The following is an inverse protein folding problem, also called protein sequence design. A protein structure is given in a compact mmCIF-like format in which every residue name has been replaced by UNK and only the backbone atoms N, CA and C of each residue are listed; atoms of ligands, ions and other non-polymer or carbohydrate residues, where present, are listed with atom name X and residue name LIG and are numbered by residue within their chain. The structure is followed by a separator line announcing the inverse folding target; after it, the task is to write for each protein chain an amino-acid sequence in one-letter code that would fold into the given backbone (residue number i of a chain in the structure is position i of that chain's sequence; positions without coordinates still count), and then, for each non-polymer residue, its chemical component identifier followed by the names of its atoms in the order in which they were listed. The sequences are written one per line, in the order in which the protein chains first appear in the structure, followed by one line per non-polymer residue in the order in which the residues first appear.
data_IF_701691829923
#
_entry.id   IF_701691829923
#
_cell.length_a   1.000
_cell.length_b   1.000
_cell.length_c   1.000
_cell.angle_alpha   90.00
_cell.angle_beta   90.00
_cell.angle_gamma   90.00
#
_symmetry.space_group_name_H-M   'P 1'
#
loop_
_entity.id
_entity.type
_entity.pdbx_description
1 polymer ?
#
# COMPACT_ATOMS: atom_id res chain seq x y z
N UNK A 1 -60.30 -23.34 19.72
CA UNK A 1 -60.18 -24.41 20.72
C UNK A 1 -60.30 -23.57 22.11
N UNK A 2 -60.94 -23.81 23.37
CA UNK A 2 -60.84 -22.90 24.21
C UNK A 2 -59.20 -22.79 24.89
N UNK A 3 -58.30 -23.96 25.16
CA UNK A 3 -56.93 -23.50 25.30
C UNK A 3 -56.03 -22.55 24.58
N UNK A 4 -56.81 -22.65 23.20
CA UNK A 4 -55.37 -21.51 22.20
C UNK A 4 -55.89 -20.03 22.36
N UNK A 5 -57.47 -19.65 22.66
CA UNK A 5 -58.16 -18.61 23.27
C UNK A 5 -57.59 -17.97 24.53
N UNK A 6 -56.97 -18.82 25.41
CA UNK A 6 -56.52 -18.41 26.61
C UNK A 6 -55.22 -17.75 26.33
N UNK A 7 -54.40 -18.70 25.68
CA UNK A 7 -53.25 -18.38 25.38
C UNK A 7 -52.87 -16.85 24.68
N UNK A 8 -53.63 -17.20 23.61
CA UNK A 8 -53.49 -15.93 22.76
C UNK A 8 -54.83 -15.02 22.70
N UNK A 9 -55.26 -14.84 23.74
CA UNK A 9 -56.65 -14.08 24.06
C UNK A 9 -57.66 -14.09 22.70
N UNK A 10 -57.41 -14.10 21.70
CA UNK A 10 -58.42 -14.66 20.84
C UNK A 10 -58.20 -15.90 19.87
N UNK A 11 -59.33 -16.89 18.97
CA UNK A 11 -58.80 -17.50 17.68
C UNK A 11 -58.66 -16.98 16.45
N UNK A 12 -58.76 -15.92 16.48
CA UNK A 12 -58.38 -15.45 14.82
C UNK A 12 -56.77 -15.48 14.76
N UNK A 13 -56.09 -15.73 13.49
CA UNK A 13 -55.32 -16.30 12.96
C UNK A 13 -55.06 -15.24 11.76
N UNK A 14 -54.27 -14.45 11.65
CA UNK A 14 -53.97 -13.68 10.49
C UNK A 14 -52.89 -13.49 10.14
N UNK A 15 -52.26 -13.78 8.96
CA UNK A 15 -50.66 -14.04 8.15
C UNK A 15 -50.67 -13.38 6.85
N UNK A 16 -49.81 -12.64 6.95
CA UNK A 16 -49.97 -11.96 5.38
C UNK A 16 -48.43 -12.22 4.70
N UNK A 17 -48.34 -13.04 4.52
CA UNK A 17 -46.66 -13.12 3.52
C UNK A 17 -46.77 -12.03 1.92
N UNK A 18 -45.71 -11.79 1.88
CA UNK A 18 -46.17 -10.91 0.87
C UNK A 18 -44.18 -11.15 0.05
N UNK A 19 -44.11 -10.59 -1.25
CA UNK A 19 -42.66 -11.26 -1.67
C UNK A 19 -42.98 -12.14 -2.75
N UNK A 20 -41.22 -12.33 -3.54
CA UNK A 20 -41.43 -13.06 -4.52
C UNK A 20 -40.23 -14.14 -4.20
N UNK A 21 -41.01 -15.89 -4.57
CA UNK A 21 -39.80 -16.84 -4.88
C UNK A 21 -39.19 -17.28 -6.24
N UNK A 22 -37.97 -16.90 -6.88
CA UNK A 22 -37.53 -17.74 -7.85
C UNK A 22 -36.75 -18.44 -7.85
N UNK A 23 -37.04 -19.51 -8.93
CA UNK A 23 -36.09 -20.76 -8.40
C UNK A 23 -35.83 -21.02 -10.26
N UNK A 24 -34.26 -21.20 -9.93
CA UNK A 24 -33.95 -21.07 -11.31
C UNK A 24 -32.86 -22.35 -11.64
N UNK A 25 -33.51 -23.17 -12.55
CA UNK A 25 -32.28 -24.50 -12.69
C UNK A 25 -31.63 -24.30 -14.04
N UNK A 26 -30.50 -24.56 -14.34
CA UNK A 26 -29.73 -24.30 -15.28
C UNK A 26 -28.50 -25.63 -15.57
N UNK A 27 -28.30 -25.83 -16.86
CA UNK A 27 -27.64 -26.98 -17.44
C UNK A 27 -26.41 -26.33 -18.13
N UNK A 28 -24.91 -26.37 -17.49
CA UNK A 28 -23.64 -25.72 -18.02
C UNK A 28 -23.32 -26.66 -18.32
N UNK A 29 -22.81 -26.55 -19.88
CA UNK A 29 -21.46 -27.47 -20.45
C UNK A 29 -20.49 -26.61 -20.98
N UNK A 30 -19.49 -26.77 -20.15
CA UNK A 30 -18.00 -26.29 -20.63
C UNK A 30 -17.51 -27.08 -21.93
N UNK A 31 -17.20 -26.96 -22.89
CA UNK A 31 -15.79 -27.48 -23.56
C UNK A 31 -14.68 -26.67 -23.83
N UNK A 32 -13.63 -26.99 -23.37
CA UNK A 32 -12.16 -26.56 -23.58
C UNK A 32 -11.70 -27.27 -24.60
N UNK A 33 -11.06 -26.87 -25.81
CA UNK A 33 -10.26 -27.43 -26.61
C UNK A 33 -8.55 -27.30 -26.71
N UNK A 34 -8.45 -26.96 -25.14
CA UNK A 34 -7.01 -26.75 -24.83
C UNK A 34 -6.45 -28.23 -24.47
N UNK A 35 -5.48 -28.53 -26.00
CA UNK A 35 -4.61 -29.67 -25.93
C UNK A 35 -3.93 -30.50 -24.71
N UNK A 36 -3.48 -29.26 -23.69
CA UNK A 36 -2.98 -29.36 -22.32
C UNK A 36 -3.73 -30.52 -21.50
N UNK A 37 -5.20 -30.21 -21.49
CA UNK A 37 -6.37 -30.92 -20.51
C UNK A 37 -6.28 -32.17 -21.07
N UNK A 38 -6.41 -33.35 -20.25
CA UNK A 38 -7.25 -34.61 -20.87
C UNK A 38 -8.80 -34.60 -21.39
N UNK A 39 -9.10 -35.59 -22.11
CA UNK A 39 -10.00 -35.52 -22.47
C UNK A 39 -11.45 -35.45 -21.60
N UNK A 40 -11.48 -35.49 -20.38
CA UNK A 40 -12.52 -36.08 -19.60
C UNK A 40 -12.47 -34.36 -18.95
N UNK A 41 -11.32 -33.62 -18.36
CA UNK A 41 -11.60 -32.32 -17.84
C UNK A 41 -11.65 -31.37 -19.21
N UNK A 42 -11.62 -31.19 -20.71
CA UNK A 42 -12.13 -30.88 -21.44
C UNK A 42 -13.28 -30.89 -21.97
N UNK A 43 -14.53 -31.71 -21.25
CA UNK A 43 -16.19 -31.33 -21.31
C UNK A 43 -16.52 -31.43 -19.75
N UNK A 44 -16.67 -30.46 -18.95
CA UNK A 44 -17.48 -30.40 -18.05
C UNK A 44 -18.84 -30.24 -17.78
N UNK A 45 -19.47 -30.73 -17.36
CA UNK A 45 -20.99 -30.51 -16.98
C UNK A 45 -21.15 -30.21 -15.76
N UNK A 46 -21.97 -28.60 -15.19
CA UNK A 46 -22.41 -28.64 -13.79
C UNK A 46 -23.98 -28.45 -13.84
N UNK A 47 -24.53 -28.22 -12.67
CA UNK A 47 -25.84 -28.37 -12.74
C UNK A 47 -26.18 -27.04 -11.86
N UNK A 48 -26.74 -25.99 -12.40
CA UNK A 48 -26.92 -24.82 -11.15
C UNK A 48 -28.18 -24.66 -10.76
N UNK A 49 -28.56 -24.75 -9.32
CA UNK A 49 -29.97 -24.21 -8.77
C UNK A 49 -29.61 -23.15 -8.11
N UNK A 50 -30.09 -21.79 -8.57
CA UNK A 50 -30.61 -20.93 -7.51
C UNK A 50 -31.59 -20.70 -6.76
N UNK A 51 -31.80 -20.52 -5.99
CA UNK A 51 -32.57 -19.67 -5.50
C UNK A 51 -32.77 -18.49 -4.93
N UNK A 52 -33.78 -17.77 -5.34
CA UNK A 52 -34.12 -16.08 -5.04
C UNK A 52 -35.49 -16.23 -4.72
N UNK A 53 -35.59 -15.64 -3.05
CA UNK A 53 -36.61 -15.61 -2.07
C UNK A 53 -36.75 -14.22 -1.72
N UNK A 54 -37.56 -13.54 -1.98
CA UNK A 54 -37.74 -12.17 -1.21
C UNK A 54 -38.96 -11.97 -0.25
N UNK A 55 -39.37 -12.56 0.55
CA UNK A 55 -40.43 -12.34 1.49
C UNK A 55 -39.95 -11.50 2.80
N UNK A 56 -41.41 -10.80 2.89
CA UNK A 56 -41.73 -10.40 3.82
C UNK A 56 -42.97 -11.35 4.51
N UNK A 57 -42.91 -11.47 5.65
CA UNK A 57 -44.58 -12.15 6.38
C UNK A 57 -44.79 -11.04 7.17
N UNK A 58 -46.01 -10.65 7.34
CA UNK A 58 -46.52 -10.07 8.73
C UNK A 58 -47.97 -10.22 9.15
N UNK A 59 -47.61 -11.19 10.74
CA UNK A 59 -48.93 -11.59 11.40
C UNK A 59 -49.30 -11.67 12.21
N UNK A 60 -50.32 -11.77 13.04
CA UNK A 60 -51.05 -11.57 14.18
C UNK A 60 -51.91 -13.08 14.28
N UNK A 61 -51.14 -13.48 15.53
CA UNK A 61 -52.45 -14.47 16.18
C UNK A 61 -52.66 -14.32 17.55
N UNK A 62 -54.33 -14.28 17.42
CA UNK A 62 -55.05 -13.45 18.18
C UNK A 62 -55.11 -11.98 18.62
N UNK A 63 -55.21 -11.55 19.85
CA UNK A 63 -54.43 -9.75 20.05
C UNK A 63 -53.03 -10.03 20.95
N UNK A 64 -52.27 -11.13 21.32
CA UNK A 64 -51.17 -11.56 21.83
C UNK A 64 -49.86 -11.85 21.16
N UNK A 65 -49.70 -12.53 20.32
CA UNK A 65 -48.71 -12.78 19.33
C UNK A 65 -48.64 -12.29 18.17
N UNK A 66 -47.45 -11.30 17.79
CA UNK A 66 -47.47 -10.82 16.56
C UNK A 66 -45.92 -11.68 15.72
N UNK A 67 -46.05 -11.50 14.91
CA UNK A 67 -44.68 -12.48 14.03
C UNK A 67 -44.54 -11.71 12.91
N UNK A 68 -43.21 -10.89 12.73
CA UNK A 68 -42.93 -10.44 11.40
C UNK A 68 -41.47 -10.91 11.28
N UNK A 69 -41.37 -11.05 9.90
CA UNK A 69 -40.11 -11.74 9.49
C UNK A 69 -40.08 -11.03 7.68
N UNK A 70 -38.80 -10.55 7.77
CA UNK A 70 -38.08 -10.53 6.31
C UNK A 70 -36.91 -11.49 6.37
N UNK A 71 -37.21 -11.78 5.10
CA UNK A 71 -36.01 -13.16 4.67
C UNK A 71 -35.34 -13.04 3.00
N UNK A 72 -34.46 -12.83 2.59
CA UNK A 72 -33.89 -12.24 1.69
C UNK A 72 -32.50 -13.29 1.25
N UNK A 73 -32.62 -13.94 0.13
CA UNK A 73 -31.64 -15.14 -0.13
C UNK A 73 -30.25 -14.14 -0.75
N UNK A 74 -30.36 -13.17 -1.04
CA UNK A 74 -30.08 -12.57 -1.65
C UNK A 74 -29.22 -10.93 -0.92
N UNK A 75 -29.04 -11.01 0.72
CA UNK A 75 -28.81 -10.17 0.87
C UNK A 75 -27.53 -10.19 1.57
N UNK A 76 -27.00 -9.31 1.48
CA UNK A 76 -25.31 -9.08 1.52
C UNK A 76 -24.84 -9.19 3.26
N UNK A 77 -25.98 -8.02 3.99
CA UNK A 77 -25.74 -8.24 5.37
C UNK A 77 -26.76 -8.79 5.55
N UNK A 78 -25.89 -9.99 7.33
CA UNK A 78 -26.97 -10.73 8.20
C UNK A 78 -27.70 -10.13 8.86
N UNK A 79 -28.39 -8.90 9.08
CA UNK A 79 -28.67 -8.66 9.49
C UNK A 79 -30.58 -8.14 8.84
N UNK A 80 -30.41 -8.20 7.56
CA UNK A 80 -31.03 -7.77 6.73
C UNK A 80 -32.00 -9.12 6.92
N UNK A 81 -31.77 -10.30 7.09
CA UNK A 81 -32.87 -11.58 7.23
C UNK A 81 -33.35 -11.65 9.11
N UNK A 82 -34.18 -10.87 9.10
CA UNK A 82 -34.99 -10.63 10.71
C UNK A 82 -36.09 -11.81 10.67
N UNK A 83 -35.90 -12.38 11.78
CA UNK A 83 -37.42 -12.85 12.42
C UNK A 83 -37.29 -11.96 13.66
N UNK A 84 -38.89 -12.14 13.75
CA UNK A 84 -39.58 -11.05 15.02
C UNK A 84 -40.91 -11.97 15.76
N UNK A 85 -40.48 -12.60 16.35
CA UNK A 85 -41.54 -13.16 17.25
C UNK A 85 -42.15 -12.28 18.85
N UNK A 86 -43.05 -11.26 18.86
CA UNK A 86 -43.36 -10.62 19.51
C UNK A 86 -44.89 -11.03 20.53
N UNK A 87 -44.83 -11.50 22.09
CA UNK A 87 -45.76 -11.65 22.69
C UNK A 87 -45.80 -10.64 23.52
N UNK A 88 -47.61 -9.85 23.81
CA UNK A 88 -47.64 -9.14 24.60
C UNK A 88 -48.68 -9.73 25.52
N UNK A 89 -48.22 -9.67 26.71
CA UNK A 89 -49.24 -9.43 27.71
C UNK A 89 -50.15 -8.74 27.66
N UNK A 90 -51.27 -8.58 28.94
CA UNK A 90 -52.79 -8.00 29.33
C UNK A 90 -51.54 -7.16 30.72
N UNK A 91 -52.18 -6.11 30.79
CA UNK A 91 -51.27 -5.16 31.58
C UNK A 91 -51.50 -5.53 32.73
N UNK A 92 -52.54 -6.36 33.61
CA UNK A 92 -52.75 -7.26 34.58
C UNK A 92 -51.89 -8.69 34.98
N UNK A 93 -50.87 -9.18 33.50
CA UNK A 93 -49.91 -10.03 33.98
C UNK A 93 -48.76 -9.73 34.36
N UNK A 94 -48.16 -10.74 34.86
CA UNK A 94 -47.10 -10.40 35.82
C UNK A 94 -45.54 -10.67 33.56
N UNK A 95 -46.40 -11.36 33.23
CA UNK A 95 -45.38 -11.19 31.73
C UNK A 95 -46.05 -10.42 30.87
N UNK A 96 -45.29 -9.44 30.50
CA UNK A 96 -45.85 -7.87 30.09
C UNK A 96 -45.21 -8.25 28.71
N UNK A 97 -43.64 -8.72 27.94
CA UNK A 97 -43.26 -9.08 26.95
C UNK A 97 -42.52 -10.11 27.01
N UNK A 98 -43.07 -10.98 25.78
CA UNK A 98 -41.74 -12.20 25.24
C UNK A 98 -41.09 -11.91 24.04
N UNK A 99 -40.39 -11.52 23.34
CA UNK A 99 -39.24 -11.09 22.43
C UNK A 99 -38.88 -12.31 21.74
N UNK A 100 -38.90 -12.62 20.88
CA UNK A 100 -37.38 -14.13 20.29
C UNK A 100 -37.34 -13.45 19.03
N UNK A 101 -36.27 -13.64 18.37
CA UNK A 101 -35.56 -13.43 17.27
C UNK A 101 -34.63 -12.52 17.43
N UNK A 102 -34.66 -11.43 16.73
CA UNK A 102 -34.44 -10.11 16.98
C UNK A 102 -34.68 -9.02 17.69
N UNK A 103 -33.91 -9.30 18.58
CA UNK A 103 -33.92 -8.18 19.78
C UNK A 103 -33.48 -7.23 20.13
N UNK A 104 -33.80 -6.17 21.26
CA UNK A 104 -32.44 -5.23 21.28
C UNK A 104 -32.70 -4.39 22.67
N UNK A 105 -31.93 -3.97 23.39
CA UNK A 105 -32.06 -3.84 24.86
C UNK A 105 -31.53 -2.39 24.98
N UNK A 106 -31.98 -1.28 24.97
CA UNK A 106 -31.23 0.21 24.68
C UNK A 106 -31.77 0.00 26.24
N UNK A 107 -30.13 0.52 27.06
CA UNK A 107 -30.31 1.17 28.65
C UNK A 107 -30.06 2.74 28.27
N UNK A 108 -31.09 3.45 29.29
CA UNK A 108 -30.23 4.52 29.03
C UNK A 108 -29.27 4.87 30.42
N UNK A 109 -28.28 4.48 30.11
CA UNK A 109 -26.68 4.42 30.97
C UNK A 109 -25.62 4.74 30.20
N UNK A 110 -25.27 5.81 30.44
CA UNK A 110 -23.47 6.22 30.26
C UNK A 110 -22.87 5.20 30.02
N UNK A 111 -22.67 4.34 31.47
CA UNK A 111 -21.57 3.54 31.81
C UNK A 111 -21.52 2.12 31.21
N UNK A 112 -22.71 1.56 30.68
CA UNK A 112 -23.48 0.40 30.17
C UNK A 112 -24.22 0.43 28.76
N UNK A 113 -23.18 0.38 27.81
CA UNK A 113 -23.79 0.59 26.31
C UNK A 113 -24.99 -0.49 26.00
N UNK A 114 -26.25 -0.54 25.93
CA UNK A 114 -27.06 -1.56 25.70
C UNK A 114 -26.89 -2.18 24.42
N UNK A 115 -26.68 -3.18 24.42
CA UNK A 115 -26.35 -3.91 22.64
C UNK A 115 -27.37 -4.15 21.81
N UNK A 116 -27.52 -3.49 20.35
CA UNK A 116 -28.04 -3.53 19.35
C UNK A 116 -28.32 -4.85 18.83
N UNK A 117 -29.77 -5.19 17.74
CA UNK A 117 -29.46 -6.22 16.95
C UNK A 117 -29.65 -7.50 17.39
N UNK A 118 -29.60 -8.17 18.63
CA UNK A 118 -29.09 -9.01 19.14
C UNK A 118 -30.06 -10.48 18.58
N UNK A 119 -29.62 -11.63 18.03
CA UNK A 119 -30.75 -12.94 17.84
C UNK A 119 -30.58 -13.35 19.53
N UNK A 120 -32.11 -13.55 19.80
CA UNK A 120 -32.09 -14.32 20.88
C UNK A 120 -33.58 -13.72 21.56
N UNK A 121 -33.55 -14.00 22.74
CA UNK A 121 -34.79 -14.40 23.34
C UNK A 121 -34.74 -13.01 24.76
N UNK A 122 -35.69 -12.26 24.83
CA UNK A 122 -35.93 -11.10 25.46
C UNK A 122 -37.49 -11.28 26.06
N UNK A 123 -37.68 -11.26 27.49
CA UNK A 123 -38.43 -11.23 28.50
C UNK A 123 -38.66 -9.98 29.42
N UNK A 124 -39.92 -9.73 29.57
CA UNK A 124 -40.25 -7.97 30.19
C UNK A 124 -41.60 -9.05 31.44
N UNK A 125 -40.88 -8.65 32.31
CA UNK A 125 -41.90 -9.30 33.76
C UNK A 125 -41.97 -7.85 34.69
N UNK A 126 -43.35 -7.81 35.16
CA UNK A 126 -43.56 -6.72 35.67
C UNK A 126 -44.28 -7.25 37.37
N UNK A 127 -43.66 -7.13 38.45
CA UNK A 127 -44.17 -7.46 40.11
C UNK A 127 -44.41 -6.03 40.44
N UNK A 128 -45.66 -5.77 40.43
CA UNK A 128 -46.08 -4.79 41.08
C UNK A 128 -45.43 -3.50 40.54
N UNK A 129 -44.75 -2.34 41.77
CA UNK A 129 -43.73 -1.71 40.84
C UNK A 129 -41.87 -2.23 40.27
N UNK A 130 -41.74 -3.14 40.39
CA UNK A 130 -40.71 -4.28 40.06
C UNK A 130 -40.60 -4.49 38.86
N UNK A 131 -39.82 -3.47 37.92
CA UNK A 131 -39.96 -4.43 36.09
C UNK A 131 -38.57 -5.20 36.34
N UNK A 132 -38.63 -6.20 35.54
CA UNK A 132 -37.50 -7.29 35.31
C UNK A 132 -37.42 -7.59 34.05
N UNK A 133 -36.08 -6.97 33.31
CA UNK A 133 -36.35 -7.23 31.87
C UNK A 133 -34.70 -8.24 31.69
N UNK A 134 -35.27 -9.22 31.00
CA UNK A 134 -33.85 -10.17 31.02
C UNK A 134 -33.66 -10.50 29.34
N UNK A 135 -32.66 -11.15 28.74
CA UNK A 135 -32.00 -10.70 27.40
C UNK A 135 -31.28 -11.67 27.68
N UNK A 136 -31.02 -13.08 26.78
CA UNK A 136 -30.15 -14.66 26.37
C UNK A 136 -30.20 -14.43 24.65
N UNK A 137 -29.13 -13.89 24.30
CA UNK A 137 -28.63 -13.48 23.06
C UNK A 137 -27.26 -13.51 22.62
N UNK A 138 -26.81 -14.10 21.45
CA UNK A 138 -25.99 -14.20 20.58
C UNK A 138 -25.52 -12.87 20.27
N UNK A 139 -24.69 -12.25 20.14
CA UNK A 139 -24.12 -11.22 19.74
C UNK A 139 -23.01 -11.60 18.61
N UNK A 140 -23.81 -10.35 17.25
CA UNK A 140 -23.47 -10.85 16.00
C UNK A 140 -22.85 -9.71 15.54
N UNK A 141 -22.51 -8.81 16.39
CA UNK A 141 -22.04 -7.18 16.45
C UNK A 141 -20.49 -6.92 17.04
N UNK A 142 -19.71 -6.41 15.82
CA UNK A 142 -18.37 -5.81 16.38
C UNK A 142 -18.85 -3.94 16.89
N UNK A 143 -18.57 -3.81 18.50
CA UNK A 143 -18.43 -2.17 18.80
C UNK A 143 -17.12 -2.16 17.84
N UNK A 144 -17.32 -1.15 16.84
CA UNK A 144 -16.21 -0.06 16.26
C UNK A 144 -16.32 1.50 17.01
N UNK A 145 -15.31 1.92 17.92
CA UNK A 145 -15.31 3.37 18.08
C UNK A 145 -14.65 4.16 17.04
N UNK A 146 -14.86 5.33 16.38
CA UNK A 146 -14.46 6.25 15.66
C UNK A 146 -14.32 7.25 16.45
N UNK A 147 -12.76 8.05 16.96
CA UNK A 147 -12.82 9.19 17.39
C UNK A 147 -12.83 10.43 16.44
N UNK A 148 -14.05 10.54 16.34
CA UNK A 148 -13.76 11.75 15.07
C UNK A 148 -13.54 13.72 15.98
N UNK A 149 -12.91 14.23 15.88
CA UNK A 149 -12.62 15.23 16.21
C UNK A 149 -11.92 16.43 15.49
N UNK A 150 -12.97 17.91 15.58
CA UNK A 150 -12.67 18.46 14.88
C UNK A 150 -13.39 18.46 12.97
N UNK A 151 -13.89 17.46 12.80
CA UNK A 151 -14.68 16.91 11.68
C UNK A 151 -13.54 16.13 10.80
N UNK A 152 -12.74 15.82 11.54
CA UNK A 152 -11.29 14.74 11.02
C UNK A 152 -11.12 13.42 11.80
N UNK A 153 -11.15 12.13 10.90
CA UNK A 153 -11.09 10.84 11.44
C UNK A 153 -9.51 10.79 12.34
N UNK A 154 -9.39 11.20 13.97
CA UNK A 154 -8.09 10.83 14.60
C UNK A 154 -7.35 9.01 14.19
N UNK A 155 -7.05 8.80 14.30
CA UNK A 155 -5.72 7.38 14.01
C UNK A 155 -4.62 7.70 14.91
N UNK A 156 -4.20 6.70 15.46
CA UNK A 156 -2.70 6.37 16.16
C UNK A 156 -2.30 5.28 14.63
N UNK A 157 -0.66 5.65 14.91
CA UNK A 157 -0.05 5.18 13.53
C UNK A 157 1.32 4.75 15.16
N UNK A 158 1.86 3.47 14.96
CA UNK A 158 3.53 2.51 15.24
C UNK A 158 4.08 2.13 14.42
N UNK A 159 5.26 2.25 14.31
CA UNK A 159 5.96 2.09 13.06
C UNK A 159 7.30 1.28 13.49
N UNK A 160 7.87 0.46 13.53
CA UNK A 160 9.36 0.19 13.87
C UNK A 160 10.23 0.59 12.95
N UNK A 161 11.46 0.71 13.08
CA UNK A 161 12.42 1.27 12.29
C UNK A 161 12.37 0.77 10.99
N UNK A 162 12.33 -0.49 10.99
CA UNK A 162 12.32 -1.49 10.01
C UNK A 162 11.40 -1.61 8.78
N UNK A 163 10.10 -1.02 9.07
CA UNK A 163 8.66 -0.43 8.40
C UNK A 163 8.71 0.77 8.00
N UNK A 164 9.79 0.65 7.06
CA UNK A 164 10.06 1.66 6.01
C UNK A 164 9.51 1.56 4.72
N UNK A 165 9.38 2.33 3.37
CA UNK A 165 8.84 1.53 2.42
C UNK A 165 9.83 0.91 1.64
N UNK A 166 10.36 -0.14 1.78
CA UNK A 166 11.32 -0.89 1.08
C UNK A 166 11.13 -1.11 -0.89
N UNK A 167 12.13 -1.05 -1.66
CA UNK A 167 11.65 -1.24 -3.24
C UNK A 167 10.96 0.00 -3.84
N UNK A 168 11.01 0.84 -3.12
CA UNK A 168 9.86 2.31 -3.37
C UNK A 168 10.68 3.37 -4.06
N UNK A 169 12.08 4.11 -3.05
CA UNK A 169 12.61 5.09 -3.13
C UNK A 169 14.04 5.08 -3.89
N UNK A 170 14.55 5.61 -4.35
CA UNK A 170 15.71 5.60 -5.15
C UNK A 170 16.54 6.87 -5.40
N UNK A 171 17.64 7.27 -4.86
CA UNK A 171 18.48 8.05 -4.80
C UNK A 171 19.01 8.04 -6.74
N UNK A 172 19.49 8.89 -7.36
CA UNK A 172 19.95 9.09 -8.95
C UNK A 172 21.19 8.05 -8.94
N UNK A 173 22.19 8.45 -8.23
CA UNK A 173 23.69 8.27 -8.21
C UNK A 173 23.91 8.49 -6.61
N UNK A 174 25.05 7.89 -6.63
CA UNK A 174 26.06 7.85 -5.38
C UNK A 174 26.39 9.53 -4.94
N UNK A 175 26.59 9.92 -5.72
CA UNK A 175 26.45 11.64 -5.30
C UNK A 175 25.28 11.90 -4.72
N UNK A 176 23.55 11.86 -4.91
CA UNK A 176 23.16 12.71 -4.15
C UNK A 176 22.94 11.73 -2.61
N UNK A 177 22.95 10.54 -2.94
CA UNK A 177 22.67 10.01 -1.90
C UNK A 177 23.85 10.30 -0.44
N UNK A 178 25.37 10.35 -1.37
CA UNK A 178 26.22 11.04 -0.10
C UNK A 178 25.93 12.59 0.26
N UNK A 179 25.32 13.25 -0.59
CA UNK A 179 25.27 14.46 -0.07
C UNK A 179 23.55 15.17 0.44
N UNK A 180 22.97 13.95 0.42
CA UNK A 180 21.42 14.05 0.99
C UNK A 180 21.51 15.07 2.16
N UNK A 181 22.00 14.29 3.56
CA UNK A 181 21.93 14.56 4.62
C UNK A 181 22.92 16.55 4.78
N UNK A 182 23.66 16.49 4.04
CA UNK A 182 24.78 17.86 3.63
C UNK A 182 23.41 19.33 3.19
N UNK A 183 22.66 18.36 2.03
CA UNK A 183 21.45 18.98 1.53
C UNK A 183 20.21 19.61 2.42
N UNK A 184 19.78 18.64 3.49
CA UNK A 184 18.94 19.14 4.61
C UNK A 184 19.25 19.42 5.86
N UNK A 185 20.65 19.64 5.59
CA UNK A 185 21.44 20.16 7.69
C UNK A 185 20.44 21.79 7.78
N UNK A 186 20.04 22.44 6.86
CA UNK A 186 19.26 23.55 7.08
C UNK A 186 18.03 23.58 6.48
N UNK A 187 17.07 22.76 7.05
CA UNK A 187 15.81 22.76 6.56
C UNK A 187 15.24 23.91 7.52
N UNK A 188 14.24 24.35 6.63
CA UNK A 188 13.59 24.20 5.49
C UNK A 188 14.14 24.55 4.47
N UNK A 189 15.25 25.29 4.29
CA UNK A 189 15.88 25.25 2.88
C UNK A 189 16.82 24.09 2.00
N UNK A 190 16.80 23.75 1.41
CA UNK A 190 17.30 22.54 0.82
C UNK A 190 18.65 23.05 0.30
N UNK A 191 20.01 23.18 0.58
CA UNK A 191 21.09 23.40 0.38
C UNK A 191 21.48 22.41 -0.42
N UNK A 192 21.01 22.73 -1.88
CA UNK A 192 21.66 22.02 -2.51
C UNK A 192 21.87 22.95 -4.37
N UNK A 193 22.78 23.01 -5.47
CA UNK A 193 23.14 23.38 -6.59
C UNK A 193 23.08 23.03 -7.59
N UNK A 194 22.36 21.30 -7.58
CA UNK A 194 21.36 20.79 -8.34
C UNK A 194 20.18 21.19 -8.58
N UNK A 195 19.15 20.87 -10.15
CA UNK A 195 17.97 20.94 -10.67
C UNK A 195 18.26 19.71 -11.74
N UNK A 196 17.43 19.08 -11.21
CA UNK A 196 17.39 17.68 -12.47
C UNK A 196 16.11 18.38 -13.30
N UNK A 197 16.64 18.57 -14.39
CA UNK A 197 16.11 19.40 -15.20
C UNK A 197 14.99 18.24 -15.91
N UNK A 198 15.14 16.96 -16.50
CA UNK A 198 14.69 15.99 -17.34
C UNK A 198 15.18 14.47 -16.77
N UNK A 199 14.26 13.77 -16.75
CA UNK A 199 14.51 11.97 -16.57
C UNK A 199 13.59 11.28 -17.37
N UNK A 200 14.23 10.09 -17.38
CA UNK A 200 13.10 8.89 -17.62
C UNK A 200 13.32 7.59 -17.04
N UNK A 201 12.28 7.56 -16.65
CA UNK A 201 12.69 5.96 -15.81
C UNK A 201 12.67 4.56 -16.48
N UNK A 202 13.16 3.66 -16.44
CA UNK A 202 13.15 2.52 -16.91
C UNK A 202 12.89 1.36 -16.04
N UNK A 203 11.77 0.68 -16.28
CA UNK A 203 11.43 -0.56 -15.31
C UNK A 203 11.60 -1.96 -16.64
N UNK A 204 11.76 -3.25 -15.85
CA UNK A 204 11.14 -4.23 -16.55
C UNK A 204 9.89 -4.07 -17.08
N UNK A 205 9.41 -5.15 -18.09
CA UNK A 205 8.20 -4.74 -18.67
C UNK A 205 7.32 -6.32 -18.87
N UNK A 206 6.94 -6.14 -17.83
CA UNK A 206 6.13 -7.58 -17.17
C UNK A 206 4.71 -8.01 -18.21
N UNK A 207 4.16 -6.76 -18.42
CA UNK A 207 2.65 -7.10 -19.54
C UNK A 207 2.77 -7.32 -20.59
N UNK A 208 3.66 -7.40 -21.35
CA UNK A 208 4.58 -6.96 -22.85
C UNK A 208 4.19 -5.93 -23.48
N UNK A 209 3.71 -4.54 -23.29
CA UNK A 209 3.47 -3.80 -23.62
C UNK A 209 4.64 -3.27 -24.36
N UNK A 210 4.01 -3.03 -25.89
CA UNK A 210 5.22 -2.82 -26.93
C UNK A 210 5.35 -0.76 -27.25
N UNK A 211 4.66 -0.16 -26.47
CA UNK A 211 4.22 1.23 -26.91
C UNK A 211 5.59 1.87 -25.93
N UNK A 212 6.26 2.97 -26.46
CA UNK A 212 7.41 3.55 -26.10
C UNK A 212 8.38 3.05 -25.49
N UNK A 213 8.63 1.56 -26.03
CA UNK A 213 9.69 0.52 -25.17
C UNK A 213 10.56 0.56 -26.05
N UNK A 214 11.80 0.00 -25.58
CA UNK A 214 13.52 0.42 -25.08
C UNK A 214 14.25 -0.67 -25.09
N UNK A 215 15.25 -0.96 -25.31
CA UNK A 215 16.24 -2.10 -25.43
C UNK A 215 17.17 -0.99 -24.24
N UNK A 216 17.34 -1.35 -23.31
CA UNK A 216 18.22 -0.88 -22.37
C UNK A 216 19.15 -1.72 -21.96
N UNK A 217 20.63 -0.52 -21.20
CA UNK A 217 21.50 -1.57 -20.88
C UNK A 217 21.79 -0.72 -19.74
N UNK A 218 21.38 -1.27 -18.49
CA UNK A 218 21.68 -0.45 -17.80
C UNK A 218 22.86 -0.67 -16.65
N UNK A 219 23.77 0.25 -16.06
CA UNK A 219 24.95 0.00 -15.79
C UNK A 219 25.24 0.61 -13.95
N UNK A 220 25.97 -0.40 -13.58
CA UNK A 220 26.11 -0.26 -12.27
C UNK A 220 27.03 1.06 -12.04
N UNK A 221 28.15 1.43 -12.33
CA UNK A 221 29.25 2.32 -12.17
C UNK A 221 28.46 3.74 -13.23
N UNK A 222 27.60 3.54 -14.26
CA UNK A 222 27.82 5.12 -14.93
C UNK A 222 27.47 5.98 -14.26
N UNK A 223 28.30 7.14 -14.29
CA UNK A 223 28.11 8.39 -13.93
C UNK A 223 28.77 8.62 -12.09
N UNK A 224 29.37 7.61 -11.80
CA UNK A 224 29.95 7.40 -10.75
C UNK A 224 31.43 7.77 -10.89
N UNK A 225 31.28 8.91 -9.91
CA UNK A 225 33.01 9.28 -9.44
C UNK A 225 34.11 8.55 -9.13
N UNK A 226 33.28 7.35 -7.75
CA UNK A 226 34.47 6.56 -7.68
C UNK A 226 33.64 5.40 -8.34
N UNK A 227 34.20 4.27 -8.92
CA UNK A 227 33.29 3.25 -9.47
C UNK A 227 33.65 2.20 -8.60
N UNK A 228 32.78 1.35 -8.47
CA UNK A 228 32.85 -0.09 -7.53
C UNK A 228 33.69 -1.16 -8.40
N UNK A 229 33.37 -0.89 -9.72
CA UNK A 229 34.78 -1.74 -10.21
C UNK A 229 36.09 -1.46 -10.84
N UNK A 230 36.57 -1.16 -9.83
CA UNK A 230 38.04 -0.56 -10.01
C UNK A 230 38.96 -1.27 -10.73
N UNK A 231 38.73 -2.15 -11.03
CA UNK A 231 39.28 -3.25 -12.24
C UNK A 231 39.10 -3.07 -13.43
N UNK A 232 38.46 -2.02 -13.82
CA UNK A 232 37.55 -1.78 -15.19
C UNK A 232 37.92 -0.63 -15.44
N UNK A 233 37.37 0.00 -14.08
CA UNK A 233 36.86 1.85 -14.31
C UNK A 233 38.13 2.79 -13.38
N UNK A 234 38.43 3.68 -13.79
CA UNK A 234 38.89 4.73 -13.03
C UNK A 234 38.21 5.56 -13.40
N UNK A 235 38.07 6.30 -12.08
CA UNK A 235 37.20 7.40 -11.83
C UNK A 235 38.30 8.40 -11.14
N UNK A 236 38.04 9.52 -10.02
CA UNK A 236 38.66 10.30 -9.19
C UNK A 236 39.44 11.32 -9.51
N UNK A 237 40.81 11.52 -9.65
CA UNK A 237 41.40 13.11 -10.08
C UNK A 237 41.52 13.04 -11.50
N UNK A 238 40.84 14.23 -12.01
CA UNK A 238 41.07 14.03 -14.28
C UNK A 238 39.43 14.03 -13.91
N UNK A 239 38.78 13.26 -13.19
CA UNK A 239 37.47 13.45 -13.72
C UNK A 239 36.57 13.97 -12.72
N UNK A 240 34.87 14.26 -13.47
CA UNK A 240 34.00 14.91 -12.51
C UNK A 240 33.46 14.65 -11.57
N UNK A 241 33.68 15.34 -10.54
CA UNK A 241 33.35 14.60 -9.14
C UNK A 241 31.54 14.95 -9.22
N UNK A 242 31.08 15.36 -10.25
CA UNK A 242 29.28 15.85 -9.97
C UNK A 242 29.06 14.90 -11.49
N UNK A 243 27.90 13.90 -10.81
CA UNK A 243 27.27 12.69 -12.09
C UNK A 243 27.60 13.21 -13.58
N UNK A 244 28.62 12.28 -14.09
CA UNK A 244 28.36 12.82 -15.34
C UNK A 244 28.93 11.36 -16.38
N UNK A 245 27.98 11.00 -17.28
CA UNK A 245 27.96 9.54 -18.00
C UNK A 245 27.17 9.59 -19.37
N UNK A 246 27.69 10.28 -20.06
CA UNK A 246 26.76 10.72 -21.23
C UNK A 246 27.68 10.69 -22.03
N UNK A 247 27.80 10.57 -23.33
CA UNK A 247 29.27 10.84 -24.54
C UNK A 247 27.99 11.10 -25.60
N UNK A 248 27.96 13.08 -25.76
CA UNK A 248 27.40 13.54 -26.77
C UNK A 248 27.87 15.23 -26.83
N UNK A 249 27.08 15.97 -28.09
CA UNK A 249 27.49 17.75 -28.53
C UNK A 249 27.35 18.11 -26.96
N UNK A 250 28.15 18.76 -26.61
CA UNK A 250 27.80 19.93 -25.31
C UNK A 250 27.66 18.95 -24.14
N UNK A 251 28.23 17.87 -24.14
CA UNK A 251 28.52 17.07 -22.72
C UNK A 251 30.05 16.16 -22.25
N UNK A 252 30.77 17.45 -22.70
CA UNK A 252 32.39 17.14 -22.28
C UNK A 252 32.96 15.96 -20.72
N UNK A 253 32.63 16.43 -19.94
CA UNK A 253 32.56 15.92 -18.83
C UNK A 253 32.14 14.45 -18.18
N UNK A 254 32.80 13.33 -18.04
CA UNK A 254 32.80 12.17 -17.38
C UNK A 254 33.30 12.15 -15.96
N UNK A 255 32.42 11.35 -15.22
CA UNK A 255 32.72 10.91 -13.66
C UNK A 255 33.65 9.75 -13.62
N UNK A 256 33.94 8.95 -14.93
CA UNK A 256 34.66 7.88 -14.75
C UNK A 256 34.68 7.54 -16.57
N UNK A 257 35.82 6.39 -16.83
CA UNK A 257 36.25 6.19 -17.89
C UNK A 257 35.44 4.78 -18.89
N UNK A 258 34.47 4.79 -17.81
CA UNK A 258 33.13 3.19 -18.65
C UNK A 258 33.08 3.43 -19.51
N UNK A 259 32.09 4.70 -20.24
CA UNK A 259 31.63 4.99 -21.55
C UNK A 259 32.95 4.22 -22.49
N UNK A 260 34.20 5.35 -22.10
CA UNK A 260 35.45 4.89 -23.11
C UNK A 260 36.12 3.43 -23.42
N UNK A 261 35.73 2.94 -22.38
CA UNK A 261 36.12 1.38 -21.91
C UNK A 261 35.53 0.33 -22.64
N UNK A 262 34.14 0.54 -22.65
CA UNK A 262 33.02 -0.26 -23.37
C UNK A 262 33.71 -1.02 -24.60
N UNK A 263 33.41 -1.65 -24.87
CA UNK A 263 33.72 -2.59 -26.63
C UNK A 263 32.28 -1.79 -27.53
N UNK A 264 32.53 -1.42 -28.64
CA UNK A 264 31.25 -0.84 -29.34
C UNK A 264 30.48 -1.69 -29.68
N UNK A 265 30.21 -2.98 -29.79
CA UNK A 265 29.05 -4.34 -30.20
C UNK A 265 28.71 -4.10 -28.56
N UNK A 266 28.72 -3.34 -27.54
CA UNK A 266 27.77 -3.51 -26.00
C UNK A 266 26.90 -2.77 -26.80
N UNK A 267 27.04 -1.78 -27.22
CA UNK A 267 26.06 -1.26 -28.18
C UNK A 267 24.68 -1.62 -28.64
N UNK A 268 24.89 -2.77 -29.77
CA UNK A 268 24.12 -3.76 -30.55
C UNK A 268 22.96 -4.43 -29.52
N UNK A 269 21.84 -4.41 -29.89
CA UNK A 269 20.52 -5.23 -28.47
C UNK A 269 20.99 -6.71 -28.57
N UNK A 270 21.35 -7.53 -29.78
CA UNK A 270 21.61 -8.80 -30.45
C UNK A 270 23.21 -9.25 -29.70
N UNK A 271 24.16 -8.25 -29.19
CA UNK A 271 25.13 -8.55 -28.60
C UNK A 271 25.15 -9.40 -27.38
N UNK A 272 26.14 -10.06 -27.23
CA UNK A 272 26.61 -10.68 -26.13
C UNK A 272 28.21 -10.49 -25.04
N UNK A 273 28.63 -9.39 -26.20
CA UNK A 273 29.97 -8.50 -26.09
C UNK A 273 29.88 -7.91 -24.78
N UNK A 274 29.00 -7.59 -23.50
CA UNK A 274 28.75 -6.91 -22.21
C UNK A 274 28.78 -8.03 -21.30
N UNK A 275 28.00 -9.27 -21.85
CA UNK A 275 28.15 -10.42 -20.92
C UNK A 275 30.12 -10.50 -20.61
N UNK A 276 30.69 -10.84 -21.93
CA UNK A 276 32.00 -11.23 -22.07
C UNK A 276 33.18 -10.41 -20.99
N UNK A 277 32.42 -8.89 -21.44
CA UNK A 277 33.52 -7.89 -21.11
C UNK A 277 33.35 -8.03 -19.35
N UNK A 278 32.05 -7.92 -18.93
CA UNK A 278 32.10 -8.29 -17.43
C UNK A 278 32.69 -9.60 -16.98
N UNK A 279 32.78 -10.69 -17.68
CA UNK A 279 32.73 -12.14 -17.30
C UNK A 279 33.75 -12.29 -15.96
N UNK A 280 35.11 -11.52 -15.81
CA UNK A 280 35.82 -11.44 -14.74
C UNK A 280 35.43 -11.12 -13.82
N UNK A 281 34.70 -10.15 -13.61
CA UNK A 281 35.05 -8.74 -12.85
C UNK A 281 33.34 -8.77 -12.18
N UNK A 282 32.55 -10.10 -12.20
CA UNK A 282 31.04 -9.75 -11.30
C UNK A 282 30.13 -9.69 -12.20
N UNK A 283 30.08 -10.70 -13.64
CA UNK A 283 29.53 -10.52 -14.95
C UNK A 283 27.84 -9.21 -14.74
N UNK A 284 26.95 -9.65 -14.29
CA UNK A 284 25.47 -9.18 -13.95
C UNK A 284 25.63 -8.52 -12.96
N UNK A 285 26.40 -8.34 -11.54
CA UNK A 285 26.61 -7.65 -10.91
C UNK A 285 27.26 -5.75 -11.18
N UNK A 286 27.31 -5.67 -12.13
CA UNK A 286 28.05 -4.37 -13.28
C UNK A 286 26.91 -3.78 -14.16
N UNK A 287 26.20 -4.23 -14.72
CA UNK A 287 24.56 -4.49 -15.41
C UNK A 287 23.58 -4.89 -15.75
N UNK A 288 22.88 -4.49 -16.08
CA UNK A 288 21.47 -5.40 -16.22
C UNK A 288 20.67 -5.13 -17.35
N UNK A 289 20.53 -5.88 -18.24
CA UNK A 289 20.07 -5.71 -19.73
C UNK A 289 18.49 -6.00 -19.90
N UNK A 290 17.56 -5.23 -20.51
CA UNK A 290 16.49 -5.01 -20.42
C UNK A 290 16.20 -5.00 -22.05
N UNK A 291 15.11 -5.95 -22.89
CA UNK A 291 14.49 -6.09 -23.32
C UNK A 291 13.34 -5.48 -23.77
N UNK A 292 13.16 -4.81 -24.58
CA UNK A 292 11.63 -4.14 -24.79
C UNK A 292 11.11 -3.14 -22.90
N UNK A 293 12.22 -2.86 -22.47
CA UNK A 293 12.08 -2.11 -21.08
C UNK A 293 10.71 -0.77 -21.11
N UNK A 294 9.84 -1.06 -20.24
CA UNK A 294 9.23 -0.09 -20.15
C UNK A 294 9.61 1.37 -19.64
N UNK A 295 9.21 2.51 -20.19
CA UNK A 295 8.99 4.07 -19.44
C UNK A 295 8.12 4.40 -18.90
N UNK A 296 8.64 4.51 -17.48
CA UNK A 296 7.50 5.21 -16.57
C UNK A 296 7.16 6.42 -17.57
N UNK A 297 5.79 6.60 -17.11
CA UNK A 297 5.22 8.07 -17.07
C UNK A 297 5.61 8.75 -15.98
N UNK A 298 5.22 10.38 -15.86
CA UNK A 298 5.00 11.45 -15.29
C UNK A 298 4.71 11.16 -13.59
N UNK A 299 3.22 10.20 -14.23
CA UNK A 299 2.30 9.55 -13.00
C UNK A 299 2.63 8.82 -12.33
N UNK A 300 3.69 7.92 -12.71
CA UNK A 300 3.87 6.41 -11.84
C UNK A 300 5.05 6.70 -10.75
N UNK A 301 5.74 8.30 -11.22
CA UNK A 301 6.71 8.30 -10.05
C UNK A 301 6.65 10.02 -10.22
N UNK A 302 7.18 9.85 -8.59
CA UNK A 302 7.30 11.77 -8.21
C UNK A 302 9.37 11.79 -8.37
N UNK A 303 9.49 13.16 -8.49
CA UNK A 303 10.88 13.34 -8.47
C UNK A 303 11.12 14.70 -7.89
N UNK A 304 12.33 14.32 -6.42
CA UNK A 304 13.28 15.55 -6.05
C UNK A 304 13.76 16.04 -6.67
N UNK A 305 13.58 17.31 -7.91
CA UNK A 305 14.87 17.27 -8.35
C UNK A 305 16.02 17.64 -7.45
N UNK A 306 15.82 18.70 -6.66
CA UNK A 306 17.13 18.96 -6.12
C UNK A 306 17.87 18.20 -5.26
N UNK A 307 17.04 16.97 -4.35
CA UNK A 307 17.99 16.18 -3.33
C UNK A 307 18.30 14.62 -4.69
N UNK A 308 17.65 14.55 -5.83
CA UNK A 308 18.29 13.73 -6.78
C UNK A 308 17.82 12.35 -6.53
N UNK A 309 16.44 12.37 -6.02
CA UNK A 309 15.63 10.62 -5.90
C UNK A 309 14.53 10.70 -6.39
N UNK A 310 14.60 9.53 -6.76
CA UNK A 310 12.71 9.02 -7.24
C UNK A 310 11.80 8.11 -6.54
N UNK A 311 11.06 8.53 -6.18
CA UNK A 311 9.58 8.07 -5.62
C UNK A 311 8.80 7.33 -6.46
N UNK A 312 8.73 6.15 -6.56
CA UNK A 312 7.76 5.17 -7.33
C UNK A 312 5.96 4.90 -6.81
N UNK A 313 5.01 5.77 -7.15
CA UNK A 313 3.86 5.03 -6.58
C UNK A 313 3.20 3.40 -6.03
N UNK A 314 4.53 2.87 -6.95
CA UNK A 314 4.23 1.11 -6.17
C UNK A 314 5.53 0.70 -5.90
N UNK A 315 5.90 -0.21 -5.11
CA UNK A 315 6.91 -0.68 -4.72
C UNK A 315 7.60 -1.77 -5.52
N UNK A 316 8.70 -1.53 -6.36
CA UNK A 316 8.48 -2.73 -7.52
C UNK A 316 8.81 -4.67 -6.71
N UNK A 317 8.63 -5.49 -7.41
CA UNK A 317 8.91 -6.68 -7.85
C UNK A 317 10.19 -7.06 -7.40
N UNK A 318 10.40 -7.85 -6.08
CA UNK A 318 11.94 -8.57 -6.31
C UNK A 318 12.75 -8.52 -7.59
N UNK A 319 12.16 -9.16 -8.65
CA UNK A 319 12.58 -9.56 -9.76
C UNK A 319 13.07 -8.55 -10.90
N UNK A 320 12.14 -7.37 -10.30
CA UNK A 320 12.14 -6.06 -10.80
C UNK A 320 13.35 -5.09 -11.38
N UNK A 321 13.86 -4.88 -12.17
CA UNK A 321 15.14 -3.80 -12.59
C UNK A 321 14.52 -2.25 -12.78
N UNK A 322 15.21 -1.36 -12.24
CA UNK A 322 15.03 -0.08 -12.33
C UNK A 322 16.21 0.79 -12.94
N UNK A 323 16.17 1.32 -13.56
CA UNK A 323 17.22 2.10 -14.39
C UNK A 323 16.79 3.74 -14.45
N UNK A 324 17.66 4.26 -15.00
CA UNK A 324 17.02 5.97 -14.89
C UNK A 324 18.56 6.50 -15.95
N UNK A 325 18.07 7.69 -17.01
CA UNK A 325 18.59 8.72 -17.57
C UNK A 325 17.93 9.89 -17.27
N UNK A 326 19.00 11.27 -17.03
CA UNK A 326 18.23 12.42 -16.55
C UNK A 326 19.65 13.59 -17.22
N UNK A 327 18.93 14.57 -17.12
CA UNK A 327 19.71 15.78 -17.29
C UNK A 327 19.25 16.37 -15.90
N UNK A 328 20.27 17.33 -15.87
CA UNK A 328 20.33 18.16 -14.80
C UNK A 328 21.65 19.66 -14.73
N UNK A 329 20.86 20.65 -13.87
CA UNK A 329 22.04 21.45 -13.96
C UNK A 329 22.74 21.71 -12.45
N UNK A 330 24.26 22.12 -12.72
CA UNK A 330 24.46 22.79 -11.57
C UNK A 330 25.11 23.76 -11.56
N UNK A 331 24.89 24.96 -11.31
CA UNK A 331 25.48 26.14 -11.02
C UNK A 331 25.66 26.69 -12.50
N UNK A 332 24.68 26.84 -13.36
CA UNK A 332 24.11 26.94 -14.83
C UNK A 332 24.56 26.14 -16.00
N UNK A 333 25.32 25.04 -14.96
CA UNK A 333 26.03 24.11 -16.55
C UNK A 333 25.45 22.61 -16.38
N UNK A 334 25.08 22.24 -17.53
CA UNK A 334 24.40 21.16 -17.80
C UNK A 334 25.40 19.85 -17.82
N UNK A 335 24.47 19.12 -17.19
CA UNK A 335 25.12 17.81 -16.79
C UNK A 335 24.35 16.36 -17.25
N UNK A 336 24.90 15.20 -18.05
CA UNK A 336 23.57 13.97 -18.21
C UNK A 336 24.52 13.02 -17.55
N UNK A 337 23.70 12.04 -17.38
CA UNK A 337 24.00 10.85 -17.17
C UNK A 337 22.87 9.34 -17.66
N UNK A 338 23.86 8.79 -18.70
CA UNK A 338 22.94 7.72 -19.27
C UNK A 338 22.28 8.88 -20.24
N UNK A 339 21.60 7.54 -21.54
CA UNK A 339 20.96 8.46 -22.82
C UNK A 339 19.32 8.26 -22.67
N UNK A 340 18.70 9.53 -22.87
CA UNK A 340 17.75 9.74 -22.98
C UNK A 340 17.33 8.94 -24.26
N UNK A 341 15.99 8.82 -24.65
CA UNK A 341 14.99 8.05 -25.62
C UNK A 341 15.30 9.11 -26.78
N UNK A 342 15.31 10.34 -26.99
CA UNK A 342 15.89 11.54 -27.61
C UNK A 342 17.34 11.51 -28.09
N UNK A 343 17.99 11.16 -27.74
CA UNK A 343 19.40 11.29 -28.30
C UNK A 343 19.80 10.26 -29.22
N UNK A 344 19.30 9.27 -28.38
CA UNK A 344 19.28 7.79 -29.85
C UNK A 344 18.09 7.45 -30.49
N UNK A 345 17.55 7.50 -31.98
CA UNK A 345 16.84 7.22 -32.41
C UNK A 345 16.87 5.69 -32.62
N UNK A 346 15.39 5.20 -33.24
CA UNK A 346 15.47 3.55 -33.37
C UNK A 346 15.73 3.70 -34.63
N UNK A 347 16.59 2.84 -34.66
CA UNK A 347 16.45 2.37 -36.17
C UNK A 347 16.81 0.67 -35.99
N UNK A 348 15.99 -0.09 -37.36
CA UNK A 348 15.65 -1.27 -37.57
C UNK A 348 16.29 -1.83 -37.84
N UNK A 349 17.29 -1.00 -38.72
CA UNK A 349 18.23 -2.51 -39.66
C UNK A 349 19.23 -2.34 -38.42
N UNK A 350 20.05 -1.48 -37.81
CA UNK A 350 20.95 -2.09 -36.78
C UNK A 350 20.52 -1.48 -35.27
N UNK A 351 19.56 -2.27 -34.44
CA UNK A 351 18.71 -2.06 -33.05
C UNK A 351 20.22 -1.79 -32.05
N UNK A 352 19.81 -0.84 -31.64
CA UNK A 352 21.16 -0.54 -30.19
C UNK A 352 19.81 0.00 -29.12
N UNK A 353 20.68 -0.81 -27.72
CA UNK A 353 20.74 -0.15 -26.26
C UNK A 353 20.46 1.32 -26.46
N UNK A 354 19.98 1.35 -25.01
CA UNK A 354 19.68 3.10 -24.64
C UNK A 354 21.36 2.23 -23.55
N UNK A 355 22.24 3.39 -23.26
CA UNK A 355 23.06 2.99 -22.11
C UNK A 355 22.49 4.20 -20.79
N UNK A 356 21.87 3.40 -19.62
CA UNK A 356 21.31 4.06 -18.36
C UNK A 356 21.81 3.23 -17.37
N UNK A 357 21.62 4.30 -16.09
CA UNK A 357 22.41 3.99 -14.92
C UNK A 357 21.41 2.81 -14.36
N UNK A 358 21.90 2.18 -13.68
CA UNK A 358 21.43 1.09 -12.56
C UNK A 358 21.08 1.68 -11.43
N UNK A 359 19.81 1.59 -10.64
CA UNK A 359 19.62 1.82 -9.64
C UNK A 359 18.91 0.43 -8.94
N UNK A 360 18.35 -0.42 -9.48
CA UNK A 360 18.17 -1.26 -8.66
C UNK A 360 18.41 -2.64 -9.92
N UNK A 361 18.76 -3.67 -9.57
CA UNK A 361 18.93 -5.12 -10.05
C UNK A 361 17.95 -6.04 -10.10
N UNK A 362 17.68 -6.84 -10.94
CA UNK A 362 16.85 -8.52 -10.66
C UNK A 362 17.10 -8.93 -9.03
N UNK A 363 18.19 -9.38 -8.92
CA UNK A 363 19.15 -10.18 -7.87
C UNK A 363 19.09 -8.89 -6.78
N UNK A 364 18.90 -8.94 -5.54
CA UNK A 364 19.22 -8.21 -4.74
C UNK A 364 20.57 -8.36 -3.75
N UNK A 365 21.56 -7.35 -3.92
CA UNK A 365 22.64 -7.75 -3.20
C UNK A 365 23.08 -6.61 -2.37
N UNK A 366 23.42 -7.25 -1.09
CA UNK A 366 23.38 -5.92 -0.10
C UNK A 366 24.93 -5.48 -0.09
N UNK A 367 25.83 -6.01 -0.66
CA UNK A 367 27.04 -6.00 -1.20
C UNK A 367 27.36 -4.87 -2.63
N UNK A 368 26.36 -4.68 -3.22
CA UNK A 368 26.55 -3.65 -4.40
C UNK A 368 26.10 -2.22 -3.97
N UNK A 369 26.42 -1.14 -4.48
CA UNK A 369 25.78 -0.08 -4.19
C UNK A 369 24.52 0.45 -4.18
N UNK A 370 23.79 -0.60 -5.68
CA UNK A 370 22.53 -0.53 -5.54
C UNK A 370 21.45 -0.10 -4.24
N UNK A 371 22.03 -1.51 -3.34
CA UNK A 371 21.65 -1.00 -2.18
C UNK A 371 21.34 -0.29 -1.04
N UNK A 372 23.03 0.19 -1.76
CA UNK A 372 22.96 1.67 -1.13
C UNK A 372 22.19 2.67 -1.57
N UNK A 373 21.55 2.81 -3.09
CA UNK A 373 20.93 3.56 -3.56
C UNK A 373 19.41 3.47 -3.23
N UNK A 374 18.85 2.49 -2.83
CA UNK A 374 17.60 2.38 -2.13
C UNK A 374 17.79 3.13 -0.74
N UNK A 375 16.96 4.13 -0.81
CA UNK A 375 16.58 4.69 0.49
C UNK A 375 15.54 4.03 1.38
N UNK A 376 16.31 4.06 2.93
CA UNK A 376 15.41 3.38 3.72
C UNK A 376 14.96 4.05 5.08
N UNK A 377 14.64 5.45 4.42
CA UNK A 377 13.95 6.66 5.62
C UNK A 377 12.98 7.37 5.13
N UNK A 378 11.97 6.54 4.36
CA UNK A 378 11.02 7.20 4.37
C UNK A 378 10.11 6.04 4.45
N UNK A 379 8.47 6.52 5.27
CA UNK A 379 7.37 5.68 6.29
C UNK A 379 6.15 6.18 5.42
N UNK A 380 5.49 5.04 5.35
CA UNK A 380 4.00 5.19 5.02
C UNK A 380 3.19 5.62 6.77
N UNK A 381 2.37 6.12 7.04
CA UNK A 381 1.61 6.39 7.63
C UNK A 381 0.44 5.77 7.47
N UNK A 382 0.07 5.27 6.50
CA UNK A 382 -1.31 4.70 5.91
C UNK A 382 -2.46 6.24 5.58
N UNK A 383 -2.10 7.38 5.90
CA UNK A 383 -3.22 8.59 5.88
C UNK A 383 -2.78 9.16 4.39
N UNK A 384 -4.15 10.00 4.62
CA UNK A 384 -4.10 11.13 3.33
C UNK A 384 -4.29 12.35 3.80
N UNK A 385 -3.72 13.45 3.28
CA UNK A 385 -4.20 14.62 3.76
C UNK A 385 -3.74 14.78 4.72
N UNK A 386 -3.08 14.93 5.91
CA UNK A 386 -2.86 15.15 7.29
C UNK A 386 -2.64 16.11 7.54
N UNK A 387 -3.03 16.91 8.04
CA UNK A 387 -2.85 18.69 8.70
C UNK A 387 -2.02 18.50 9.24
N UNK A 388 -0.93 19.31 9.05
CA UNK A 388 0.43 19.79 10.29
C UNK A 388 0.34 19.98 11.52
N UNK A 389 -0.75 20.75 12.02
CA UNK A 389 -1.14 20.84 13.07
C UNK A 389 -2.06 19.93 13.67
N UNK A 390 -2.57 18.56 13.36
CA UNK A 390 -2.65 17.46 13.51
C UNK A 390 -2.06 16.33 13.21
N UNK A 391 -0.94 16.24 12.89
CA UNK A 391 0.30 15.22 13.20
C UNK A 391 1.17 15.55 14.39
N UNK A 392 1.27 14.42 15.10
CA UNK A 392 2.32 14.45 16.17
C UNK A 392 2.80 12.78 15.86
N UNK A 393 4.13 13.14 15.75
CA UNK A 393 5.36 11.82 16.01
C UNK A 393 6.12 12.02 17.17
N UNK A 394 6.18 10.90 17.86
CA UNK A 394 7.16 10.81 19.10
C UNK A 394 7.88 9.28 18.49
N UNK A 395 9.15 9.34 18.73
CA UNK A 395 9.98 8.18 18.59
C UNK A 395 10.40 7.79 20.47
N UNK A 396 10.37 6.15 20.29
CA UNK A 396 10.41 5.77 21.54
C UNK A 396 11.24 5.15 21.28
N UNK A 397 12.25 4.29 22.87
CA UNK A 397 13.12 3.47 22.42
C UNK A 397 12.37 2.24 23.72
N UNK A 398 12.10 1.13 23.50
CA UNK A 398 12.00 0.12 24.04
C UNK A 398 13.18 -0.67 25.15
N UNK A 399 12.85 0.12 26.33
CA UNK A 399 13.34 -0.63 27.68
C UNK A 399 13.61 -1.78 27.91
N UNK A 400 14.08 -2.89 27.19
CA UNK A 400 13.82 -4.22 27.70
C UNK A 400 14.34 -4.27 29.19
N UNK A 401 14.54 -3.65 30.25
CA UNK A 401 14.46 -4.43 31.60
C UNK A 401 12.53 -3.81 32.14
N UNK A 402 12.41 -2.56 31.42
CA UNK A 402 11.08 -2.34 32.23
C UNK A 402 9.76 -2.66 31.60
N UNK A 403 10.23 -2.98 30.17
CA UNK A 403 9.55 -3.34 28.95
C UNK A 403 8.51 -1.87 28.73
N UNK A 404 8.80 -0.87 29.08
CA UNK A 404 8.27 0.66 28.86
C UNK A 404 8.71 1.12 27.91
N UNK A 405 8.34 2.11 27.11
CA UNK A 405 8.56 3.20 25.50
C UNK A 405 8.77 4.11 26.65
N UNK A 406 10.16 4.69 26.41
CA UNK A 406 10.75 5.99 26.56
C UNK A 406 11.14 6.79 25.82
N UNK A 407 10.42 7.90 25.64
CA UNK A 407 11.25 9.15 24.31
C UNK A 407 12.13 10.17 24.67
N UNK A 408 13.05 9.39 25.97
CA UNK A 408 13.95 10.28 26.26
C UNK A 408 15.27 9.39 26.38
N UNK A 409 16.21 9.72 25.97
CA UNK A 409 17.11 8.87 25.89
C UNK A 409 18.14 8.92 27.56
N UNK A 410 18.08 7.90 28.02
CA UNK A 410 18.59 7.74 29.51
C UNK A 410 20.04 7.44 29.75
N UNK A 411 20.96 7.51 28.59
CA UNK A 411 22.27 6.87 28.81
C UNK A 411 23.17 8.43 27.71
N UNK A 412 24.59 8.01 27.83
CA UNK A 412 25.60 8.91 27.18
C UNK A 412 25.48 10.18 27.69
N UNK A 413 26.76 10.90 27.63
CA UNK A 413 27.61 11.94 28.05
C UNK A 413 26.66 13.54 27.69
N UNK A 414 26.57 13.16 26.24
CA UNK A 414 25.94 14.77 25.31
C UNK A 414 24.64 14.22 24.93
N UNK A 415 23.58 12.97 25.42
CA UNK A 415 22.56 12.19 25.03
C UNK A 415 21.67 12.38 26.28
N UNK A 416 22.05 11.95 27.41
CA UNK A 416 20.98 11.61 28.49
C UNK A 416 20.17 12.86 28.30
N UNK A 417 19.20 12.76 28.91
CA UNK A 417 17.98 14.28 29.11
C UNK A 417 17.19 14.64 27.59
N UNK A 418 17.82 14.26 26.71
CA UNK A 418 17.19 14.60 25.58
C UNK A 418 16.08 13.65 24.70
N UNK A 419 15.17 14.35 24.42
CA UNK A 419 14.24 13.45 23.24
C UNK A 419 14.62 12.66 22.08
N UNK A 420 14.53 11.51 22.00
CA UNK A 420 15.26 10.75 20.58
C UNK A 420 14.64 11.58 19.34
N UNK A 421 13.17 12.63 19.45
CA UNK A 421 13.17 13.56 18.44
C UNK A 421 14.28 14.45 18.05
N UNK A 422 14.49 14.85 18.59
CA UNK A 422 16.10 16.00 18.68
C UNK A 422 17.44 15.49 18.64
N UNK A 423 17.28 14.35 19.03
CA UNK A 423 18.48 13.21 18.54
C UNK A 423 18.83 13.03 17.31
N UNK A 424 17.54 12.98 16.61
CA UNK A 424 17.39 12.24 15.24
C UNK A 424 17.71 13.43 14.46
N UNK A 425 17.26 14.56 14.91
CA UNK A 425 17.31 16.12 14.14
C UNK A 425 16.11 16.25 13.09
N UNK A 426 14.86 15.60 13.60
CA UNK A 426 13.63 16.17 13.27
C UNK A 426 12.86 16.81 13.96
N UNK A 427 13.34 17.37 14.73
CA UNK A 427 12.45 18.52 15.67
C UNK A 427 13.68 19.34 16.20
N UNK A 428 14.06 20.65 15.09
CA UNK A 428 14.68 21.87 15.13
C UNK A 428 14.20 23.21 14.60
N UNK A 429 12.56 22.98 14.16
CA UNK A 429 12.09 24.20 13.69
C UNK A 429 11.05 24.29 14.72
N UNK A 430 11.03 25.64 14.74
CA UNK A 430 9.94 26.31 15.61
C UNK A 430 8.73 26.26 14.93
N UNK A 431 7.22 26.85 15.40
CA UNK A 431 6.35 26.82 14.78
C UNK A 431 6.04 27.01 13.11
N UNK A 432 7.21 28.58 13.10
CA UNK A 432 7.36 29.37 11.98
C UNK A 432 8.48 29.23 11.19
N UNK A 433 8.60 27.64 11.07
CA UNK A 433 9.82 26.93 10.30
C UNK A 433 11.06 28.06 10.67
N UNK A 434 11.60 28.53 11.68
CA UNK A 434 12.41 28.94 12.23
C UNK A 434 13.95 28.06 12.93
N UNK A 435 14.83 27.69 12.85
CA UNK A 435 15.76 26.97 13.55
C UNK A 435 16.00 27.20 15.28
N UNK A 436 15.63 26.44 15.69
CA UNK A 436 15.28 27.13 17.07
C UNK A 436 16.46 25.92 17.64
N UNK A 437 17.58 25.90 18.86
CA UNK A 437 18.28 24.69 19.42
C UNK A 437 17.53 24.03 20.64
#
# INVERSE_FOLDING_TARGET
SQTFAKIFGSEVIDIRPQGSADVIFAGQINKNENPLFNTRQRNQGNFNFDQRIQMNVTGSIGDKLKISTNYNTEAQFQFENQLKLDYTGKPDEIIQKIEAGTVSMPLPTSLISGSQALFGLKTKLQFGKLGVTSIFSQQRSQSRQITISNGSQQGNFSLSPSDYEANRHYFLSQYFRNNYNRALANIPIISSNVTITKIEVWVTNRSNTTRDSRDVLAFLDLGEYDPYNKNLFRGGAGFSALPAGFSGPGFAQQSNNLLANLPADTRLTNSNAVANYFQATGRTDNYSKLTYARKLTATEFRLQPQLGYISLNYPLNNDEVLSVAYRYTYNGTEYQVGELSTDIPVDAATPKVLYTKLLKNELLKTSLPTWDLMMKNIYTLGAYQISPNDFRLTITHLDNAANIEKPIMGEGQNTTGKLWLQLTGLDNLNPQNAKQP
#
